data_IF_928339196005
#
_entry.id   IF_928339196005
#
_cell.length_a   1.000
_cell.length_b   1.000
_cell.length_c   1.000
_cell.angle_alpha   90.00
_cell.angle_beta   90.00
_cell.angle_gamma   90.00
#
_symmetry.space_group_name_H-M   'P 1'
#
loop_
_entity.id
_entity.type
_entity.pdbx_description
1 polymer ?
#
# COMPACT_ATOMS: atom_id res chain seq x y z
N UNK A 1 2.56 -13.16 9.78
CA UNK A 1 3.21 -12.45 8.67
C UNK A 1 4.08 -10.94 9.52
N UNK A 2 4.80 -10.50 8.95
CA UNK A 2 5.12 -9.29 8.91
C UNK A 2 4.76 -8.08 8.77
N UNK A 3 4.74 -7.18 9.44
CA UNK A 3 4.28 -5.77 9.48
C UNK A 3 2.84 -5.65 9.96
N UNK A 4 2.49 -4.41 8.92
CA UNK A 4 0.68 -3.88 9.13
C UNK A 4 0.47 -4.41 7.71
N UNK A 5 -0.92 -4.94 7.83
CA UNK A 5 -1.61 -5.12 6.26
C UNK A 5 -2.97 -4.07 6.24
N UNK A 6 -2.96 -3.34 5.30
CA UNK A 6 -3.75 -2.12 5.32
C UNK A 6 -4.36 -2.80 3.95
N UNK A 7 -5.93 -2.37 4.05
CA UNK A 7 -6.44 -2.32 2.84
C UNK A 7 -7.05 -1.16 2.49
N UNK A 8 -7.54 -0.99 1.12
CA UNK A 8 -7.89 0.19 0.29
C UNK A 8 -8.90 -0.25 -0.66
N UNK A 9 -9.67 1.02 -0.45
CA UNK A 9 -10.62 1.23 -1.50
C UNK A 9 -11.14 2.23 -2.15
N UNK A 10 -11.32 2.42 -3.30
CA UNK A 10 -11.34 3.83 -3.85
C UNK A 10 -12.68 3.81 -4.74
N UNK A 11 -13.64 4.85 -5.37
CA UNK A 11 -14.55 4.59 -6.15
C UNK A 11 -14.86 5.82 -7.24
N UNK A 12 -13.24 6.36 -7.20
CA UNK A 12 -13.10 6.99 -8.08
C UNK A 12 -12.42 5.96 -9.57
N UNK A 13 -12.77 6.84 -10.53
CA UNK A 13 -12.95 6.17 -11.80
C UNK A 13 -11.84 7.36 -12.84
N UNK A 14 -10.84 7.52 -13.33
CA UNK A 14 -9.60 6.01 -13.63
C UNK A 14 -9.58 5.81 -12.04
N UNK A 15 -9.42 4.66 -11.54
CA UNK A 15 -8.40 4.66 -10.18
C UNK A 15 -7.09 5.23 -10.30
N UNK A 16 -7.13 5.85 -8.81
CA UNK A 16 -5.82 6.74 -8.42
C UNK A 16 -5.06 5.89 -8.23
N UNK A 17 -3.79 7.00 -7.77
CA UNK A 17 -2.65 6.48 -6.82
C UNK A 17 -2.73 7.14 -5.80
N UNK A 18 -3.42 6.25 -4.66
CA UNK A 18 -3.22 6.66 -3.27
C UNK A 18 -1.99 6.66 -2.79
N UNK A 19 -1.79 7.49 -2.23
CA UNK A 19 -0.61 7.95 -0.95
C UNK A 19 -1.05 7.52 0.37
N UNK A 20 -0.53 6.29 1.19
CA UNK A 20 -0.30 5.86 2.64
C UNK A 20 1.10 7.27 3.41
N UNK A 21 0.29 7.24 4.70
CA UNK A 21 1.12 7.52 5.20
C UNK A 21 1.06 6.72 7.06
N UNK A 22 2.22 6.45 7.73
CA UNK A 22 2.48 6.04 9.19
C UNK A 22 2.48 7.37 10.19
N UNK A 23 1.50 8.07 10.50
CA UNK A 23 1.85 8.99 11.52
C UNK A 23 3.07 8.21 12.82
N UNK A 24 3.81 8.49 12.66
CA UNK A 24 4.55 8.56 14.23
C UNK A 24 5.40 7.58 13.90
N UNK A 25 5.58 6.85 12.93
CA UNK A 25 6.37 5.39 12.59
C UNK A 25 7.10 5.63 11.25
N UNK A 26 8.14 5.24 10.93
CA UNK A 26 9.13 5.13 9.67
C UNK A 26 8.66 3.86 8.47
N UNK A 27 8.17 3.87 7.82
CA UNK A 27 7.37 3.55 6.92
C UNK A 27 9.44 2.69 6.02
N UNK A 28 10.01 1.57 6.34
CA UNK A 28 10.83 0.77 5.63
C UNK A 28 10.68 0.54 4.07
N UNK A 29 9.83 -0.27 4.10
CA UNK A 29 8.91 -1.18 2.91
C UNK A 29 7.87 -1.35 2.58
N UNK A 30 6.77 -1.31 1.59
CA UNK A 30 5.82 -1.91 1.11
C UNK A 30 5.66 -2.67 -0.06
N UNK A 31 4.63 -2.80 0.18
CA UNK A 31 4.27 -4.10 -0.51
C UNK A 31 2.52 -4.21 -1.43
N UNK A 32 2.55 -4.30 -3.14
CA UNK A 32 1.21 -4.65 -2.86
C UNK A 32 0.75 -6.50 -2.80
N UNK A 33 -0.19 -6.78 -2.38
CA UNK A 33 -0.52 -8.14 -1.79
C UNK A 33 -1.28 -8.53 -2.64
N UNK A 34 -1.58 -9.92 -2.78
CA UNK A 34 -2.93 -10.11 -3.49
C UNK A 34 -3.75 -10.81 -1.88
N UNK A 35 -5.04 -11.26 -2.36
CA UNK A 35 -6.08 -11.48 -1.06
C UNK A 35 -5.82 -12.35 -0.12
N UNK A 36 -4.58 -13.19 -0.52
CA UNK A 36 -4.26 -14.32 0.54
C UNK A 36 -3.10 -13.41 1.50
N UNK A 37 -2.32 -11.48 0.93
CA UNK A 37 -1.63 -10.96 1.87
C UNK A 37 0.31 -11.64 1.27
N UNK A 38 -0.12 -12.22 0.29
CA UNK A 38 1.37 -12.50 -0.54
C UNK A 38 1.62 -11.60 -1.31
N UNK A 39 3.09 -10.82 -0.71
CA UNK A 39 3.45 -10.09 -1.73
C UNK A 39 3.62 -10.11 -3.15
N UNK A 40 3.01 -8.65 -4.20
CA UNK A 40 3.16 -9.40 -5.48
C UNK A 40 4.46 -8.16 -6.09
N UNK A 41 4.63 -7.17 -5.55
CA UNK A 41 5.18 -6.25 -6.18
C UNK A 41 5.41 -5.41 -5.25
N UNK A 42 6.87 -4.51 -5.16
CA UNK A 42 7.63 -3.45 -3.93
C UNK A 42 6.66 -2.46 -4.64
N UNK A 43 6.31 -1.20 -3.51
CA UNK A 43 5.86 -0.30 -3.78
C UNK A 43 7.02 0.88 -3.42
N UNK A 44 6.64 1.88 -4.75
CA UNK A 44 7.65 2.82 -4.09
C UNK A 44 7.15 4.15 -2.90
N UNK A 45 8.59 4.47 -2.43
CA UNK A 45 8.65 5.11 -0.72
C UNK A 45 9.10 6.70 -1.54
N UNK A 46 8.05 7.55 -1.07
CA UNK A 46 8.41 9.26 -1.80
C UNK A 46 8.41 9.73 -0.47
N UNK A 47 9.56 10.65 0.44
CA UNK A 47 9.33 10.70 1.73
C UNK A 47 8.78 10.32 2.39
N UNK A 48 8.49 9.26 2.70
CA UNK A 48 8.39 8.41 3.67
C UNK A 48 6.59 8.08 3.44
N UNK A 49 6.17 8.12 2.28
CA UNK A 49 5.05 7.91 1.85
C UNK A 49 4.95 7.11 0.80
N UNK A 50 4.37 5.98 1.17
CA UNK A 50 3.70 4.79 0.25
C UNK A 50 3.10 5.54 -1.35
N UNK A 51 3.71 5.13 -2.38
CA UNK A 51 2.67 5.39 -3.56
C UNK A 51 1.96 4.10 -4.20
N UNK A 52 0.48 4.39 -3.86
CA UNK A 52 -0.11 2.89 -4.02
C UNK A 52 -0.76 3.15 -5.43
N UNK A 53 -0.45 3.03 -6.60
CA UNK A 53 -1.10 2.92 -7.89
C UNK A 53 -1.82 1.47 -7.95
N UNK A 54 -3.66 2.29 -7.71
CA UNK A 54 -4.38 1.19 -7.38
C UNK A 54 -4.76 0.58 -8.65
N UNK A 55 -4.67 -1.17 -8.29
CA UNK A 55 -5.16 -2.00 -9.50
C UNK A 55 -6.91 -1.92 -9.60
N UNK A 56 -7.49 -1.74 -8.91
CA UNK A 56 -8.78 -1.87 -9.15
C UNK A 56 -8.87 -0.86 -8.10
N UNK A 57 -10.33 -1.01 -7.36
CA UNK A 57 -11.12 -0.50 -6.55
C UNK A 57 -10.81 -0.91 -5.17
N UNK A 58 -10.22 -1.70 -4.90
CA UNK A 58 -9.68 -2.52 -3.62
C UNK A 58 -8.36 -2.84 -3.79
N UNK A 59 -7.21 -2.69 -2.74
CA UNK A 59 -5.93 -2.83 -2.78
C UNK A 59 -5.42 -3.66 -1.47
N UNK A 60 -4.63 -4.58 -1.21
CA UNK A 60 -3.90 -4.79 -0.19
C UNK A 60 -2.77 -4.20 -0.28
N UNK A 61 -2.31 -3.87 1.18
CA UNK A 61 -0.66 -3.33 0.88
C UNK A 61 0.05 -3.32 2.57
N UNK A 62 1.10 -4.42 2.39
CA UNK A 62 2.24 -4.35 3.35
C UNK A 62 2.77 -3.77 3.98
N UNK A 63 2.68 -3.03 5.15
CA UNK A 63 3.57 -2.05 5.16
C UNK A 63 4.92 -3.06 6.31
N UNK A 64 6.00 -2.21 6.31
CA UNK A 64 7.32 -2.96 6.90
C UNK A 64 8.10 -1.77 7.73
N UNK A 65 8.12 -1.72 9.02
CA UNK A 65 8.62 -0.72 10.35
C UNK A 65 9.66 -0.58 10.54
#
# INVERSE_FOLDING_TARGET
>A
GQGLIARLHTFAMPTPTVTLAAPGRTIKAAFLCDARERDLEPLELRKGLVQVPMPGAIATVRLLF
#
